data_IF_578126296753
#
_entry.id   IF_578126296753
#
_cell.length_a   1.000
_cell.length_b   1.000
_cell.length_c   1.000
_cell.angle_alpha   90.00
_cell.angle_beta   90.00
_cell.angle_gamma   90.00
#
_symmetry.space_group_name_H-M   'P 1'
#
loop_
_entity.id
_entity.type
_entity.pdbx_description
1 polymer ?
#
# COMPACT_ATOMS: atom_id res chain seq x y z
N UNK A 1 4.37 2.47 -84.81
CA UNK A 1 4.22 2.92 -83.98
C UNK A 1 3.58 2.44 -82.50
N UNK A 2 4.83 2.56 -81.35
CA UNK A 2 3.93 1.84 -79.82
C UNK A 2 3.92 0.60 -79.82
N UNK A 3 3.82 -0.14 -78.97
CA UNK A 3 4.82 -0.09 -77.20
C UNK A 3 4.91 -1.27 -76.74
N UNK A 4 5.76 -1.89 -76.23
CA UNK A 4 6.26 -2.85 -74.86
C UNK A 4 4.75 -3.04 -74.39
N UNK A 5 5.76 -4.84 -73.87
CA UNK A 5 5.21 -5.45 -72.77
C UNK A 5 5.59 -5.19 -71.39
N UNK A 6 4.84 -5.16 -70.29
CA UNK A 6 5.08 -5.58 -69.01
C UNK A 6 3.67 -6.13 -68.63
N UNK A 7 4.48 -7.14 -68.14
CA UNK A 7 3.49 -8.01 -67.81
C UNK A 7 3.98 -8.06 -65.79
N UNK A 8 2.86 -7.88 -65.21
CA UNK A 8 3.20 -6.89 -63.42
C UNK A 8 3.03 -8.53 -63.10
N UNK A 9 3.92 -8.97 -62.21
CA UNK A 9 3.97 -9.56 -61.27
C UNK A 9 3.38 -8.84 -59.91
N UNK A 10 2.86 -9.14 -59.10
CA UNK A 10 2.21 -9.01 -57.96
C UNK A 10 2.87 -9.54 -56.79
N UNK A 11 3.94 -8.40 -56.36
CA UNK A 11 4.83 -8.85 -54.94
C UNK A 11 3.66 -8.69 -53.82
N UNK A 12 2.92 -9.15 -53.07
CA UNK A 12 2.32 -9.26 -51.66
C UNK A 12 3.37 -8.55 -50.90
N UNK A 13 3.10 -7.43 -50.03
CA UNK A 13 4.11 -6.38 -49.19
C UNK A 13 3.70 -6.71 -48.00
N UNK A 14 3.80 -7.76 -46.75
CA UNK A 14 3.57 -8.15 -45.93
C UNK A 14 4.73 -7.16 -45.14
N UNK A 15 3.23 -6.09 -44.65
CA UNK A 15 4.00 -4.96 -43.70
C UNK A 15 4.05 -5.78 -42.42
N UNK A 16 4.71 -6.08 -41.63
CA UNK A 16 5.16 -6.13 -40.29
C UNK A 16 4.42 -4.90 -39.56
N UNK A 17 3.28 -5.22 -38.76
CA UNK A 17 2.30 -4.36 -38.12
C UNK A 17 2.80 -4.34 -36.83
N UNK A 18 4.16 -3.61 -36.03
CA UNK A 18 4.61 -3.54 -34.45
C UNK A 18 3.43 -2.84 -33.60
N UNK A 19 2.20 -3.20 -33.44
CA UNK A 19 1.03 -2.25 -32.97
C UNK A 19 -0.07 -2.51 -32.10
N UNK A 20 0.27 -2.40 -30.53
CA UNK A 20 -0.56 -2.29 -29.40
C UNK A 20 -1.98 -4.11 -29.30
N UNK A 21 -1.26 -4.86 -28.68
CA UNK A 21 -1.92 -5.87 -27.91
C UNK A 21 -1.03 -6.62 -26.89
N UNK A 22 -0.40 -5.71 -26.14
CA UNK A 22 0.29 -6.21 -24.91
C UNK A 22 -0.10 -6.28 -23.60
N UNK A 23 -1.44 -6.00 -23.25
CA UNK A 23 -2.14 -6.18 -22.25
C UNK A 23 -3.00 -7.49 -21.70
N UNK A 24 -3.43 -7.83 -22.68
CA UNK A 24 -4.41 -9.55 -22.55
C UNK A 24 -3.66 -10.28 -22.55
N UNK A 25 -1.93 -10.54 -23.27
CA UNK A 25 -1.40 -11.48 -22.88
C UNK A 25 -0.49 -11.58 -21.78
N UNK A 26 -0.54 -10.83 -21.52
CA UNK A 26 0.37 -10.51 -20.24
C UNK A 26 0.09 -11.27 -18.79
N UNK A 27 -1.45 -10.08 -18.81
CA UNK A 27 -2.29 -10.77 -17.77
C UNK A 27 -2.87 -12.38 -18.01
N UNK A 28 -3.11 -13.10 -18.73
CA UNK A 28 -2.90 -14.68 -19.09
C UNK A 28 -1.69 -15.12 -18.59
N UNK A 29 -0.71 -14.37 -19.12
CA UNK A 29 0.85 -15.28 -18.41
C UNK A 29 0.81 -15.48 -17.02
N UNK A 30 0.56 -14.37 -16.49
CA UNK A 30 0.78 -13.52 -15.00
C UNK A 30 -0.64 -14.51 -14.08
N UNK A 31 -1.52 -14.83 -14.97
CA UNK A 31 -2.54 -15.74 -14.42
C UNK A 31 -2.08 -17.02 -14.00
N UNK A 32 -1.20 -17.41 -14.94
CA UNK A 32 -0.78 -19.27 -14.96
C UNK A 32 0.41 -18.90 -14.50
N UNK A 33 1.06 -18.23 -14.24
CA UNK A 33 2.26 -18.19 -13.25
C UNK A 33 1.67 -17.79 -11.62
N UNK A 34 1.09 -17.10 -11.15
CA UNK A 34 0.25 -17.25 -10.01
C UNK A 34 -0.34 -18.91 -9.84
N UNK A 35 -1.26 -19.44 -10.58
CA UNK A 35 -1.32 -20.85 -9.80
C UNK A 35 -0.41 -21.44 -10.31
N UNK A 36 0.41 -21.65 -11.35
CA UNK A 36 1.75 -22.84 -11.36
C UNK A 36 2.48 -22.85 -9.93
N UNK A 37 3.06 -21.40 -9.61
CA UNK A 37 4.26 -21.34 -8.28
C UNK A 37 3.17 -21.51 -7.33
N UNK A 38 1.83 -22.15 -7.07
CA UNK A 38 1.34 -21.85 -5.87
C UNK A 38 0.81 -20.95 -5.28
N UNK A 39 0.75 -19.66 -5.64
CA UNK A 39 0.46 -18.48 -4.86
C UNK A 39 -0.72 -18.31 -4.34
N UNK A 40 -1.57 -19.08 -4.53
CA UNK A 40 -2.99 -19.23 -3.88
C UNK A 40 -2.72 -20.57 -3.24
N UNK A 41 -1.79 -21.05 -2.41
CA UNK A 41 -2.00 -21.63 -1.57
C UNK A 41 -1.97 -20.82 -0.17
N UNK A 42 -0.85 -19.94 -0.31
CA UNK A 42 -0.29 -18.70 0.99
C UNK A 42 -1.61 -17.54 0.45
N UNK A 43 -2.09 -17.05 -0.30
CA UNK A 43 -2.52 -15.62 -0.84
C UNK A 43 -3.86 -15.75 -1.14
N UNK A 44 -5.00 -14.75 -0.62
CA UNK A 44 -6.08 -14.20 -1.04
C UNK A 44 -5.88 -13.51 -2.33
N UNK A 45 -6.38 -14.01 -3.54
CA UNK A 45 -6.76 -13.25 -4.76
C UNK A 45 -7.96 -13.47 -5.64
N UNK A 46 -8.81 -12.42 -5.47
CA UNK A 46 -10.11 -12.75 -6.53
C UNK A 46 -10.19 -13.50 -7.53
N UNK A 47 -9.16 -12.34 -7.96
CA UNK A 47 -9.38 -12.74 -9.85
C UNK A 47 -8.13 -13.95 -10.63
N UNK A 48 -7.93 -14.88 -8.74
CA UNK A 48 -7.25 -16.24 -9.08
C UNK A 48 -8.01 -17.24 -8.79
N UNK A 49 -9.34 -16.65 -7.79
CA UNK A 49 -10.34 -17.31 -7.04
C UNK A 49 -9.51 -18.26 -6.22
N UNK A 50 -8.13 -17.88 -5.30
CA UNK A 50 -7.33 -17.85 -4.21
C UNK A 50 -7.84 -17.65 -3.29
N UNK A 51 -7.76 -18.33 -2.13
CA UNK A 51 -8.56 -17.73 -0.44
C UNK A 51 -7.82 -18.54 0.54
N UNK A 52 -6.18 -18.21 0.32
CA UNK A 52 -5.15 -18.58 1.16
C UNK A 52 -4.53 -17.75 2.14
N UNK A 53 -4.65 -17.72 3.59
CA UNK A 53 -4.39 -16.88 4.82
C UNK A 53 -2.92 -16.98 5.01
N UNK A 54 -2.42 -17.69 4.87
CA UNK A 54 -1.02 -17.57 5.34
C UNK A 54 -0.10 -16.43 4.97
N UNK A 55 -0.17 -15.85 3.89
CA UNK A 55 0.18 -14.88 3.61
C UNK A 55 -1.01 -13.66 3.05
N UNK A 56 -0.71 -12.68 2.76
CA UNK A 56 -1.50 -11.25 3.38
C UNK A 56 -2.96 -10.96 2.18
N UNK A 57 -3.95 -11.18 2.51
CA UNK A 57 -5.04 -10.74 1.27
C UNK A 57 -4.64 -9.65 0.22
N UNK A 58 -4.09 -10.15 -1.24
CA UNK A 58 -3.75 -9.26 -2.18
C UNK A 58 -4.67 -8.64 -2.68
N UNK A 59 -5.60 -8.75 -2.77
CA UNK A 59 -7.12 -7.75 -2.69
C UNK A 59 -7.26 -6.57 -2.33
N UNK A 60 -6.69 -7.02 -1.22
CA UNK A 60 -6.82 -5.54 0.07
C UNK A 60 -5.70 -5.04 0.19
N UNK A 61 -4.61 -5.74 0.27
CA UNK A 61 -2.88 -5.19 0.39
C UNK A 61 -2.54 -4.58 -1.20
N UNK A 62 -3.02 -4.68 -2.16
CA UNK A 62 -2.76 -3.60 -3.22
C UNK A 62 -1.27 -3.60 -4.01
N UNK A 63 -1.00 -4.32 -3.64
CA UNK A 63 0.82 -4.40 -3.78
C UNK A 63 1.40 -2.93 -5.16
N UNK A 64 2.00 -2.19 -4.99
CA UNK A 64 2.49 -1.76 -6.41
C UNK A 64 3.02 -2.88 -7.51
N UNK A 65 3.61 -2.64 -8.43
CA UNK A 65 4.17 -3.41 -9.27
C UNK A 65 5.99 -4.28 -9.12
N UNK A 66 6.49 -2.66 -8.40
CA UNK A 66 7.88 -2.82 -7.37
C UNK A 66 7.67 -4.06 -6.95
N UNK A 67 6.43 -4.01 -5.56
CA UNK A 67 6.28 -4.58 -4.58
C UNK A 67 6.51 -5.80 -4.96
N UNK A 68 5.52 -6.65 -5.63
CA UNK A 68 5.49 -7.64 -6.31
C UNK A 68 6.71 -8.27 -6.71
N UNK A 69 7.30 -8.13 -7.64
CA UNK A 69 8.91 -8.03 -8.30
C UNK A 69 9.55 -8.48 -7.11
N UNK A 70 9.76 -7.20 -6.18
CA UNK A 70 11.03 -7.39 -5.18
C UNK A 70 10.72 -8.70 -4.50
N UNK A 71 8.91 -9.11 -3.81
CA UNK A 71 9.01 -9.76 -2.36
C UNK A 71 8.58 -11.20 -3.22
N UNK A 72 8.30 -11.66 -4.68
CA UNK A 72 8.47 -12.34 -5.32
C UNK A 72 10.06 -13.05 -5.89
N UNK A 73 11.05 -11.99 -5.89
CA UNK A 73 12.08 -12.05 -6.10
C UNK A 73 13.04 -12.80 -5.12
N UNK A 74 13.17 -12.09 -3.63
CA UNK A 74 13.94 -11.86 -2.97
C UNK A 74 13.38 -12.65 -1.13
N UNK A 75 11.87 -13.01 -1.45
CA UNK A 75 11.12 -13.51 -0.81
C UNK A 75 11.16 -12.96 0.71
N UNK A 76 11.06 -13.20 2.32
CA UNK A 76 10.74 -12.32 3.36
C UNK A 76 9.73 -12.72 3.85
N UNK A 77 9.39 -12.87 5.08
CA UNK A 77 8.34 -12.44 6.56
C UNK A 77 8.12 -13.69 6.27
N UNK A 78 8.43 -14.88 5.94
CA UNK A 78 7.90 -16.18 5.67
C UNK A 78 7.59 -16.33 4.27
N UNK A 79 7.16 -16.10 3.01
CA UNK A 79 7.28 -16.18 2.05
C UNK A 79 8.38 -16.62 1.42
N UNK A 80 8.81 -17.72 0.44
CA UNK A 80 9.83 -18.21 -0.14
C UNK A 80 10.34 -16.95 -1.10
N UNK A 81 11.64 -17.14 -1.60
CA UNK A 81 12.56 -16.52 -3.28
C UNK A 81 11.75 -17.43 -3.81
N UNK A 82 11.25 -16.71 -5.03
CA UNK A 82 11.24 -17.43 -6.46
C UNK A 82 12.34 -17.01 -7.26
N UNK A 83 13.40 -16.76 -6.94
CA UNK A 83 14.44 -16.07 -7.51
C UNK A 83 15.20 -17.53 -7.94
N UNK A 84 15.27 -17.73 -9.20
CA UNK A 84 15.97 -19.80 -9.45
C UNK A 84 15.01 -20.57 -9.96
N UNK A 85 14.15 -20.33 -9.13
CA UNK A 85 12.33 -20.55 -9.98
C UNK A 85 11.81 -20.50 -11.07
N UNK A 86 11.82 -18.96 -10.75
CA UNK A 86 10.79 -18.26 -11.84
C UNK A 86 11.96 -17.58 -12.76
N UNK A 87 11.72 -17.50 -14.03
CA UNK A 87 12.20 -16.35 -15.01
C UNK A 87 12.28 -14.88 -14.46
N UNK A 88 13.21 -14.37 -14.96
CA UNK A 88 12.59 -12.51 -14.86
C UNK A 88 11.49 -12.08 -15.17
N UNK A 89 11.04 -13.09 -16.77
CA UNK A 89 9.76 -12.74 -17.02
C UNK A 89 8.58 -12.75 -16.68
N UNK A 90 8.66 -14.26 -16.09
CA UNK A 90 7.25 -14.79 -14.99
C UNK A 90 7.27 -13.83 -13.64
N UNK A 91 8.26 -13.08 -12.99
CA UNK A 91 8.21 -12.63 -12.74
C UNK A 91 7.28 -11.35 -12.70
N UNK A 92 8.05 -10.56 -13.57
CA UNK A 92 7.19 -9.52 -14.54
C UNK A 92 6.20 -9.79 -14.39
N UNK A 93 5.56 -11.02 -15.00
CA UNK A 93 4.53 -11.01 -15.57
C UNK A 93 3.18 -11.19 -14.23
N UNK A 94 3.92 -12.38 -13.32
CA UNK A 94 2.94 -12.64 -12.20
C UNK A 94 2.74 -11.45 -11.52
N UNK A 95 3.85 -10.33 -11.13
CA UNK A 95 3.49 -9.20 -10.64
C UNK A 95 2.56 -8.30 -11.63
N UNK A 96 2.23 -8.32 -12.67
CA UNK A 96 1.62 -7.50 -13.32
C UNK A 96 0.27 -7.52 -13.52
N UNK A 97 -0.34 -9.42 -13.28
CA UNK A 97 -1.51 -9.93 -13.02
C UNK A 97 -1.63 -9.45 -11.41
N UNK A 98 -1.02 -9.54 -10.26
CA UNK A 98 -1.56 -8.86 -9.12
C UNK A 98 -1.73 -7.88 -8.89
N UNK A 99 -1.16 -6.86 -9.98
CA UNK A 99 -1.81 -5.11 -9.81
C UNK A 99 -2.50 -4.89 -10.42
N UNK A 100 -2.69 -5.43 -11.94
CA UNK A 100 -4.22 -5.57 -12.23
C UNK A 100 -5.14 -6.07 -11.74
N UNK A 101 -5.32 -7.38 -11.40
CA UNK A 101 -5.94 -7.88 -10.56
C UNK A 101 -6.68 -6.91 -9.49
N UNK A 102 -5.83 -6.00 -8.81
CA UNK A 102 -6.22 -5.12 -7.47
C UNK A 102 -6.28 -3.70 -8.09
N UNK A 103 -5.99 -3.05 -9.22
CA UNK A 103 -6.33 -2.02 -10.08
C UNK A 103 -7.57 -1.58 -9.26
N UNK A 104 -8.58 -2.35 -9.84
CA UNK A 104 -10.24 -1.43 -9.46
C UNK A 104 -10.72 -1.16 -8.09
N UNK A 105 -9.68 -1.55 -6.88
CA UNK A 105 -10.30 -1.96 -5.74
C UNK A 105 -9.28 -0.51 -5.54
N UNK A 106 -7.96 0.26 -5.64
CA UNK A 106 -7.14 0.75 -5.62
C UNK A 106 -7.64 2.09 -4.59
N UNK A 107 -8.40 2.91 -4.80
CA UNK A 107 -9.13 4.08 -4.16
C UNK A 107 -10.34 4.52 -3.84
N UNK A 108 -11.38 3.45 -3.91
CA UNK A 108 -12.59 3.70 -3.42
C UNK A 108 -12.91 2.44 -2.55
N UNK A 109 -12.40 0.97 -2.76
CA UNK A 109 -12.02 0.29 -1.75
C UNK A 109 -11.54 0.38 -0.09
N UNK A 110 -10.79 1.64 -0.18
CA UNK A 110 -9.16 1.63 0.64
C UNK A 110 -9.30 3.28 1.59
N UNK A 111 -10.63 3.69 0.99
CA UNK A 111 -11.32 4.93 2.33
C UNK A 111 -12.41 3.57 3.90
N UNK A 112 -11.72 4.09 4.60
CA UNK A 112 -12.10 3.68 5.22
C UNK A 112 -13.67 3.69 5.49
N UNK A 113 -14.87 2.98 5.81
CA UNK A 113 -16.08 3.13 5.62
C UNK A 113 -16.51 2.63 7.24
N UNK A 114 -16.89 3.78 8.14
CA UNK A 114 -17.64 3.14 9.07
C UNK A 114 -18.84 2.25 8.78
N UNK A 115 -18.85 1.77 9.81
CA UNK A 115 -19.79 0.68 10.19
C UNK A 115 -20.42 0.53 11.93
N UNK A 116 -21.47 -0.04 12.36
CA UNK A 116 -22.12 -0.12 13.36
C UNK A 116 -21.22 -1.09 14.43
N UNK A 117 -20.30 -1.86 13.87
CA UNK A 117 -19.92 -2.67 15.18
C UNK A 117 -18.81 -1.50 16.57
N UNK A 118 -19.26 -2.49 17.46
CA UNK A 118 -18.64 -1.97 18.86
C UNK A 118 -17.99 -3.17 19.37
N UNK A 119 -16.89 -2.13 19.88
CA UNK A 119 -15.57 -3.37 20.96
C UNK A 119 -16.53 -4.45 21.74
N UNK A 120 -17.78 -3.85 22.26
CA UNK A 120 -18.38 -4.90 23.39
C UNK A 120 -18.78 -6.05 22.17
N UNK A 121 -19.32 -5.87 21.32
CA UNK A 121 -19.98 -6.79 20.75
C UNK A 121 -18.95 -7.78 20.00
N UNK A 122 -17.96 -7.65 19.66
CA UNK A 122 -17.07 -8.56 19.01
C UNK A 122 -16.56 -9.64 19.71
N UNK A 123 -16.34 -9.99 20.86
CA UNK A 123 -16.72 -11.63 21.44
C UNK A 123 -15.29 -12.39 21.39
N UNK A 124 -14.30 -11.82 20.94
CA UNK A 124 -12.76 -12.67 20.03
C UNK A 124 -12.85 -12.30 18.82
N UNK A 125 -13.55 -11.70 18.19
CA UNK A 125 -13.90 -11.45 16.57
C UNK A 125 -12.50 -10.63 16.22
N UNK A 126 -11.62 -10.94 15.88
CA UNK A 126 -10.76 -9.96 15.72
C UNK A 126 -10.45 -8.67 13.95
N UNK A 127 -11.37 -9.43 13.37
CA UNK A 127 -12.02 -8.73 12.18
C UNK A 127 -12.74 -7.62 12.61
N UNK A 128 -13.74 -7.69 13.75
CA UNK A 128 -14.77 -7.01 14.42
C UNK A 128 -13.59 -6.17 15.19
N UNK A 129 -12.85 -6.14 16.06
CA UNK A 129 -11.79 -5.19 16.91
C UNK A 129 -11.32 -4.52 15.90
N UNK A 130 -10.79 -4.46 15.02
CA UNK A 130 -9.75 -3.67 13.97
C UNK A 130 -10.50 -2.62 13.23
N UNK A 131 -12.23 -3.14 12.52
CA UNK A 131 -13.40 -1.99 12.56
C UNK A 131 -14.12 -1.46 13.64
N UNK A 132 -14.14 -1.50 14.61
CA UNK A 132 -14.89 -1.19 16.21
C UNK A 132 -13.98 0.13 16.45
N UNK A 133 -12.66 -0.63 16.28
CA UNK A 133 -11.28 0.63 16.99
C UNK A 133 -11.14 1.22 15.49
N UNK A 134 -11.43 1.15 14.42
CA UNK A 134 -11.54 2.15 13.02
C UNK A 134 -13.00 3.39 13.70
N UNK A 135 -13.97 2.71 13.91
CA UNK A 135 -15.29 3.20 14.20
C UNK A 135 -14.78 4.43 15.21
N UNK A 136 -14.16 4.26 16.14
CA UNK A 136 -14.21 4.96 17.21
C UNK A 136 -13.03 6.38 16.95
N UNK A 137 -12.03 6.11 15.87
CA UNK A 137 -10.93 6.84 15.68
C UNK A 137 -11.93 7.81 14.54
N UNK A 138 -13.13 7.11 13.73
CA UNK A 138 -13.39 8.07 12.88
C UNK A 138 -14.87 8.48 13.33
N UNK A 139 -15.37 8.47 14.25
CA UNK A 139 -16.44 9.46 15.18
C UNK A 139 -15.52 10.30 16.41
N UNK A 140 -14.75 9.53 16.91
CA UNK A 140 -14.42 10.34 18.41
C UNK A 140 -12.98 11.28 17.94
N UNK A 141 -12.51 10.68 16.78
CA UNK A 141 -11.10 11.11 16.63
C UNK A 141 -9.86 9.87 17.21
N UNK A 142 -8.51 10.22 16.11
CA UNK A 142 -7.74 9.27 16.58
C UNK A 142 -6.76 8.71 17.76
N UNK A 143 -6.92 9.86 18.94
CA UNK A 143 -6.33 9.78 20.16
C UNK A 143 -7.63 9.16 21.28
N UNK A 144 -8.51 9.08 21.34
CA UNK A 144 -9.56 8.68 21.52
C UNK A 144 -9.02 7.38 21.66
N UNK A 145 -9.26 6.64 20.14
CA UNK A 145 -8.95 5.47 19.58
C UNK A 145 -7.64 4.74 19.99
N UNK A 146 -6.68 5.61 20.12
CA UNK A 146 -5.58 4.87 20.48
C UNK A 146 -5.20 4.66 22.33
N UNK A 147 -5.88 5.11 22.72
CA UNK A 147 -5.82 5.30 24.35
C UNK A 147 -6.91 4.09 24.37
N UNK A 148 -7.84 4.38 23.96
CA UNK A 148 -8.95 2.69 24.12
C UNK A 148 -8.00 1.77 23.94
N UNK A 149 -7.36 1.76 22.38
CA UNK A 149 -6.55 0.81 22.27
C UNK A 149 -5.38 0.10 23.64
N UNK A 150 -4.78 1.23 23.54
CA UNK A 150 -3.55 0.93 24.77
C UNK A 150 -3.87 0.27 26.44
N UNK A 151 -5.53 0.57 26.51
CA UNK A 151 -6.29 0.21 27.38
C UNK A 151 -6.89 -1.17 27.18
N UNK A 152 -7.37 -1.93 26.42
CA UNK A 152 -8.28 -3.01 25.92
C UNK A 152 -6.90 -3.98 25.77
N UNK A 153 -5.87 -4.12 25.50
CA UNK A 153 -4.25 -4.67 25.26
C UNK A 153 -3.92 -4.96 26.95
N UNK A 154 -4.53 -4.15 27.31
CA UNK A 154 -3.86 -5.11 29.01
C UNK A 154 -4.75 -6.31 28.96
N UNK A 155 -5.91 -6.08 29.01
CA UNK A 155 -7.04 -7.34 29.14
C UNK A 155 -7.95 -8.27 28.23
N UNK A 156 -7.33 -8.01 26.80
CA UNK A 156 -7.77 -9.18 25.72
C UNK A 156 -6.54 -9.15 24.85
N UNK A 157 -5.71 -10.55 24.72
CA UNK A 157 -4.98 -11.13 24.41
C UNK A 157 -5.12 -10.80 22.82
N UNK A 158 -6.44 -11.19 22.21
CA UNK A 158 -6.18 -11.01 20.84
C UNK A 158 -5.97 -9.61 20.15
N UNK A 159 -6.46 -8.63 21.14
CA UNK A 159 -6.43 -7.23 20.84
C UNK A 159 -4.51 -6.72 21.23
N UNK A 160 -3.96 -7.80 21.72
CA UNK A 160 -2.85 -7.63 22.32
C UNK A 160 -1.65 -8.10 21.50
N UNK A 161 -2.24 -9.26 20.84
CA UNK A 161 -1.27 -9.33 19.69
C UNK A 161 -1.58 -8.81 18.16
N UNK A 162 -2.83 -8.85 17.67
CA UNK A 162 -2.98 -8.07 16.41
C UNK A 162 -2.98 -6.39 16.50
N UNK A 163 -2.45 -5.91 17.56
CA UNK A 163 -2.05 -4.36 18.27
C UNK A 163 -2.15 -3.58 17.00
N UNK A 164 -0.96 -4.05 15.99
CA UNK A 164 -0.40 -3.11 15.19
C UNK A 164 -1.73 -2.92 14.00
N UNK A 165 -1.67 -4.37 13.79
CA UNK A 165 -2.72 -3.71 12.21
C UNK A 165 -4.40 -3.36 12.68
N UNK A 166 -4.84 -3.53 14.24
CA UNK A 166 -5.28 -2.46 14.16
C UNK A 166 -5.23 -1.51 14.97
N UNK A 167 -3.91 -0.92 15.14
CA UNK A 167 -3.65 0.93 14.88
C UNK A 167 -3.46 0.94 12.85
N UNK A 168 -3.22 0.21 12.64
CA UNK A 168 -3.02 0.56 11.11
C UNK A 168 -4.83 1.16 10.62
N UNK A 169 -6.06 -0.02 10.91
CA UNK A 169 -6.89 0.76 10.90
C UNK A 169 -7.50 1.69 11.32
N UNK A 170 -7.30 1.83 12.92
CA UNK A 170 -7.35 3.32 13.46
C UNK A 170 -6.38 4.75 12.43
N UNK A 171 -5.34 4.32 11.56
CA UNK A 171 -4.72 5.18 10.97
C UNK A 171 -5.81 5.33 9.81
N UNK A 172 -6.36 4.35 9.12
CA UNK A 172 -7.17 5.05 7.79
C UNK A 172 -8.43 5.78 8.09
N UNK A 173 -8.99 5.04 9.35
CA UNK A 173 -9.96 5.79 9.58
C UNK A 173 -9.65 7.60 10.42
N UNK A 174 -8.75 8.07 10.72
CA UNK A 174 -8.25 9.19 10.94
C UNK A 174 -8.07 9.72 10.31
N UNK A 175 -7.01 9.43 8.98
CA UNK A 175 -7.20 10.00 7.63
C UNK A 175 -8.47 10.40 7.44
N UNK A 176 -9.52 9.46 7.33
CA UNK A 176 -11.26 9.74 7.09
C UNK A 176 -11.67 10.65 8.14
N UNK A 177 -11.57 10.75 8.98
CA UNK A 177 -12.10 11.85 10.21
C UNK A 177 -11.44 13.22 9.59
N UNK A 178 -10.47 13.27 9.38
CA UNK A 178 -9.61 14.28 9.05
C UNK A 178 -9.79 14.91 7.58
N UNK A 179 -10.83 14.06 6.84
CA UNK A 179 -11.02 14.78 5.32
C UNK A 179 -9.93 14.51 5.01
N UNK A 180 -9.31 13.80 4.58
CA UNK A 180 -8.23 13.31 3.92
C UNK A 180 -6.88 14.18 4.30
N UNK A 181 -7.02 14.42 5.06
CA UNK A 181 -6.23 15.97 5.53
C UNK A 181 -4.95 15.21 6.44
N UNK A 182 -3.74 14.50 5.86
CA UNK A 182 -2.94 13.51 6.24
C UNK A 182 -2.15 14.42 6.94
N UNK A 183 -1.77 15.62 6.92
CA UNK A 183 -1.33 16.73 8.14
C UNK A 183 -1.75 16.25 9.57
N UNK A 184 -2.87 17.03 9.33
CA UNK A 184 -3.83 16.73 10.49
C UNK A 184 -3.94 15.12 11.19
N UNK A 185 -4.34 14.45 10.31
CA UNK A 185 -4.35 12.81 10.80
C UNK A 185 -2.63 12.36 11.16
N UNK A 186 -1.68 12.59 10.85
CA UNK A 186 -0.52 12.53 11.31
C UNK A 186 0.07 13.38 12.45
N UNK A 187 -0.33 14.36 13.03
CA UNK A 187 -0.41 15.19 14.24
C UNK A 187 -0.97 14.96 15.29
N UNK A 188 -1.94 14.30 15.19
CA UNK A 188 -3.19 13.30 15.74
C UNK A 188 -2.64 11.92 16.63
N UNK A 189 -1.59 11.13 16.08
CA UNK A 189 -0.65 10.15 16.28
C UNK A 189 -0.32 10.28 17.50
N UNK A 190 -0.10 8.17 17.96
CA UNK A 190 0.79 8.17 18.77
C UNK A 190 1.47 7.19 18.43
N UNK A 191 2.94 6.54 19.35
CA UNK A 191 3.28 5.65 18.98
C UNK A 191 2.85 3.98 19.15
N UNK A 192 1.74 4.12 20.12
CA UNK A 192 0.99 3.21 20.77
C UNK A 192 1.04 1.97 19.22
N UNK A 193 1.62 0.57 19.55
CA UNK A 193 1.45 -0.37 18.87
C UNK A 193 2.60 -0.41 17.42
N UNK A 194 3.83 0.02 18.16
CA UNK A 194 4.90 0.32 17.34
C UNK A 194 4.66 1.16 15.97
N UNK A 195 4.49 2.31 16.24
CA UNK A 195 3.87 3.42 15.08
C UNK A 195 2.87 3.13 14.58
N UNK A 196 2.10 1.63 14.42
CA UNK A 196 1.03 1.27 13.69
C UNK A 196 0.02 2.60 13.14
N UNK A 197 -0.60 3.18 13.97
CA UNK A 197 -0.93 4.66 13.59
C UNK A 197 -1.00 5.51 12.50
N UNK A 198 0.41 5.79 12.53
CA UNK A 198 1.26 6.52 10.91
C UNK A 198 1.06 5.75 9.81
N UNK A 199 1.15 4.57 10.23
CA UNK A 199 1.09 3.41 9.12
C UNK A 199 0.23 3.15 8.10
N UNK A 200 -1.10 3.30 9.24
CA UNK A 200 -1.76 3.50 8.02
C UNK A 200 -2.14 4.54 7.45
N UNK A 201 -2.27 5.96 8.20
CA UNK A 201 -2.07 7.10 7.32
C UNK A 201 -1.37 7.46 6.42
N UNK A 202 -0.06 6.91 6.45
CA UNK A 202 0.42 6.83 4.84
C UNK A 202 0.18 6.17 3.90
N UNK A 203 -0.13 5.10 4.53
CA UNK A 203 -1.02 3.74 3.55
C UNK A 203 -1.80 4.51 2.67
N UNK A 204 -2.64 5.13 3.07
CA UNK A 204 -3.58 5.75 2.88
C UNK A 204 -3.21 7.24 1.71
N UNK A 205 -2.72 8.00 2.44
CA UNK A 205 -2.27 9.03 1.91
C UNK A 205 -1.08 8.95 0.27
N UNK A 206 -0.72 8.10 0.28
CA UNK A 206 0.13 7.72 -0.31
C UNK A 206 -0.20 6.54 -1.59
N UNK A 207 -1.54 5.93 -1.46
CA UNK A 207 -2.15 5.22 -2.19
C UNK A 207 -2.52 5.50 -3.91
N UNK A 208 -1.72 4.24 -4.62
CA UNK A 208 -1.66 4.51 -5.97
C UNK A 208 -0.46 5.20 -6.43
N UNK A 209 -0.02 6.02 -5.05
CA UNK A 209 1.22 7.47 -5.42
C UNK A 209 2.42 6.84 -6.48
N UNK A 210 3.05 6.93 -7.32
CA UNK A 210 4.00 6.43 -8.14
C UNK A 210 4.96 6.93 -6.66
N UNK A 211 6.55 6.03 -6.95
CA UNK A 211 7.73 6.12 -6.38
C UNK A 211 8.74 8.01 -6.66
N UNK A 212 8.03 7.99 -8.20
CA UNK A 212 8.81 9.51 -8.68
C UNK A 212 8.40 10.73 -8.26
N UNK A 213 6.64 10.27 -7.65
CA UNK A 213 5.76 11.51 -7.12
C UNK A 213 6.51 11.70 -5.72
N UNK A 214 6.23 10.68 -5.09
CA UNK A 214 6.19 10.83 -3.41
C UNK A 214 6.94 11.71 -2.49
N UNK A 215 8.24 12.41 -2.97
CA UNK A 215 9.25 13.00 -2.38
C UNK A 215 8.45 14.62 -2.62
N UNK A 216 7.91 14.36 -3.72
CA UNK A 216 7.43 15.94 -4.25
C UNK A 216 5.70 16.33 -3.44
N UNK A 217 4.90 15.09 -2.97
CA UNK A 217 3.86 14.77 -1.68
C UNK A 217 4.49 14.77 -0.65
N UNK A 218 5.03 14.40 0.13
CA UNK A 218 5.81 14.16 1.26
C UNK A 218 6.30 15.83 1.45
N UNK A 219 7.12 16.61 0.56
CA UNK A 219 7.39 18.09 0.99
C UNK A 219 6.30 18.98 1.09
N UNK A 220 5.18 18.30 0.64
CA UNK A 220 3.54 19.67 0.93
C UNK A 220 2.90 18.98 2.29
N UNK A 221 3.55 17.52 2.64
CA UNK A 221 1.92 17.03 3.52
C UNK A 221 1.93 17.85 4.58
N UNK A 222 3.34 18.06 5.61
CA UNK A 222 3.18 18.76 7.17
C UNK A 222 3.05 20.32 6.62
N UNK A 223 1.97 20.52 5.83
CA UNK A 223 2.21 22.27 5.59
C UNK A 223 0.84 22.78 6.01
N UNK A 224 0.68 24.01 6.48
CA UNK A 224 -0.63 24.54 6.81
C UNK A 224 -0.14 25.15 8.49
N UNK A 225 -1.18 26.00 8.83
CA UNK A 225 -1.01 27.05 9.88
C UNK A 225 -1.42 26.18 10.81
N UNK A 226 -2.47 25.18 10.75
CA UNK A 226 -2.48 24.10 11.90
C UNK A 226 -1.90 23.51 12.40
N UNK A 227 -1.10 22.69 11.50
CA UNK A 227 0.16 21.90 11.97
C UNK A 227 1.14 22.87 12.56
N UNK A 228 1.58 23.98 11.71
CA UNK A 228 2.52 24.98 12.22
C UNK A 228 2.80 25.63 13.56
N UNK A 229 1.06 25.36 14.49
CA UNK A 229 0.47 26.00 15.89
C UNK A 229 1.55 25.87 16.80
N UNK A 230 2.09 24.56 16.50
CA UNK A 230 3.12 24.05 17.76
C UNK A 230 4.53 23.44 17.24
N UNK A 231 5.51 23.55 18.21
CA UNK A 231 6.62 22.84 17.32
C UNK A 231 6.55 21.28 17.66
N UNK A 232 5.75 20.95 18.68
CA UNK A 232 4.90 19.79 18.73
C UNK A 232 4.18 19.00 18.08
N UNK A 233 3.48 19.79 17.27
CA UNK A 233 2.10 19.20 16.37
C UNK A 233 3.50 18.75 14.74
N UNK A 234 3.85 19.53 14.47
CA UNK A 234 5.22 20.04 13.49
C UNK A 234 5.97 18.57 13.63
N UNK A 235 6.43 18.45 14.44
CA UNK A 235 6.69 17.37 14.66
C UNK A 235 6.50 16.02 14.86
N UNK A 236 5.43 15.94 15.11
CA UNK A 236 4.59 14.46 15.63
C UNK A 236 4.15 14.14 13.59
N UNK A 237 3.84 15.22 12.73
CA UNK A 237 3.40 14.89 11.31
C UNK A 237 4.86 14.47 10.81
N UNK A 238 6.20 15.05 10.99
CA UNK A 238 6.79 15.10 10.19
C UNK A 238 8.08 13.91 10.51
N UNK A 239 8.07 13.33 11.73
CA UNK A 239 8.16 12.51 12.60
C UNK A 239 7.09 11.00 11.56
N UNK A 240 5.87 11.46 12.11
CA UNK A 240 5.27 10.45 11.61
C UNK A 240 5.04 9.99 10.20
N UNK A 241 5.64 11.30 9.17
CA UNK A 241 5.72 10.57 7.13
C UNK A 241 7.18 9.97 7.54
N UNK A 242 7.98 10.02 8.56
CA UNK A 242 9.18 9.42 8.55
C UNK A 242 8.42 7.48 8.95
N UNK A 243 7.90 7.12 9.39
CA UNK A 243 7.30 5.64 9.89
C UNK A 243 7.00 5.53 8.74
N UNK A 244 6.04 6.55 7.75
CA UNK A 244 5.15 5.96 7.20
C UNK A 244 5.95 5.66 5.85
N UNK A 245 7.05 6.55 5.52
CA UNK A 245 7.67 6.21 3.93
C UNK A 245 8.39 4.91 4.53
N UNK A 246 9.16 4.45 5.47
CA UNK A 246 9.59 3.15 5.90
C UNK A 246 8.17 1.98 4.94
N UNK A 247 7.16 1.98 5.11
CA UNK A 247 6.02 1.64 4.94
C UNK A 247 5.75 1.47 3.51
N UNK A 248 5.43 2.49 3.03
CA UNK A 248 5.26 2.82 1.38
C UNK A 248 6.81 2.10 0.81
N UNK A 249 7.39 2.07 1.20
CA UNK A 249 8.85 1.95 0.86
C UNK A 249 8.71 0.80 0.71
N UNK A 250 8.50 -0.57 1.66
CA UNK A 250 8.36 -1.34 2.10
C UNK A 250 9.67 -1.91 2.86
N UNK A 251 10.12 -1.44 3.89
CA UNK A 251 11.51 -1.14 4.61
C UNK A 251 12.53 -0.84 3.84
N UNK A 252 12.65 0.00 2.64
CA UNK A 252 13.78 0.34 2.15
C UNK A 252 14.20 1.46 2.46
N UNK A 253 15.01 1.55 3.33
CA UNK A 253 15.37 2.77 3.92
C UNK A 253 16.55 3.56 3.29
N UNK A 254 17.23 3.12 2.48
CA UNK A 254 17.47 3.51 1.74
C UNK A 254 17.16 5.00 0.60
N UNK A 255 16.11 4.44 0.39
CA UNK A 255 14.76 5.31 -0.33
C UNK A 255 14.22 6.06 0.37
N UNK A 256 13.83 5.73 1.49
CA UNK A 256 12.75 6.24 2.65
C UNK A 256 13.87 7.52 3.45
N UNK A 257 15.16 7.31 3.75
CA UNK A 257 16.23 8.67 3.73
C UNK A 257 16.21 9.26 2.77
N UNK A 258 16.15 8.80 1.39
CA UNK A 258 16.74 10.00 0.19
C UNK A 258 15.22 10.54 -0.23
N UNK A 259 14.03 10.13 0.45
CA UNK A 259 12.55 11.25 0.55
C UNK A 259 13.17 11.99 1.62
N UNK A 260 13.07 11.61 3.14
CA UNK A 260 12.94 12.86 3.88
C UNK A 260 14.14 13.47 3.59
N UNK A 261 15.51 13.61 2.94
CA UNK A 261 16.74 14.59 2.18
C UNK A 261 15.94 15.32 1.73
N UNK A 262 14.84 15.10 1.14
CA UNK A 262 14.14 16.47 -0.07
C UNK A 262 12.88 16.84 0.39
N UNK A 263 12.82 16.94 1.91
CA UNK A 263 12.29 18.25 2.37
C UNK A 263 12.72 19.44 2.59
N UNK A 264 11.94 20.38 2.85
CA UNK A 264 12.07 21.50 2.52
C UNK A 264 13.26 22.44 3.46
N UNK A 265 12.98 21.94 4.81
CA UNK A 265 14.00 22.15 5.29
C UNK A 265 14.81 21.65 6.47
N UNK A 266 16.28 21.82 6.63
CA UNK A 266 16.49 21.07 7.12
C UNK A 266 16.33 20.53 8.85
N UNK A 267 15.39 20.77 9.38
CA UNK A 267 14.87 20.80 10.95
C UNK A 267 13.72 19.49 10.14
N UNK A 268 12.85 19.61 8.83
CA UNK A 268 12.11 18.62 8.54
C UNK A 268 12.52 17.42 8.39
N UNK A 269 14.00 17.44 7.35
CA UNK A 269 14.71 16.25 7.33
C UNK A 269 14.91 15.95 8.30
N UNK A 270 15.59 16.11 9.15
CA UNK A 270 16.19 15.69 10.55
C UNK A 270 15.27 14.73 11.35
N UNK A 271 13.70 15.71 11.51
CA UNK A 271 12.79 15.22 11.65
C UNK A 271 11.93 13.58 11.04
N UNK A 272 12.10 13.58 9.70
CA UNK A 272 11.44 12.90 9.26
C UNK A 272 12.40 11.61 9.20
N UNK A 273 13.83 11.64 9.18
CA UNK A 273 14.83 10.95 9.00
C UNK A 273 14.90 10.18 10.74
N UNK A 274 14.61 10.88 11.61
CA UNK A 274 13.93 10.44 13.52
C UNK A 274 13.03 9.45 13.10
N UNK A 275 11.87 9.00 12.48
CA UNK A 275 11.09 8.52 12.25
C UNK A 275 11.23 7.13 11.05
N UNK A 276 12.27 7.17 10.36
CA UNK A 276 12.48 6.18 9.50
C UNK A 276 13.66 5.20 9.95
#
# INVERSE_FOLDING_TARGET
MRKTAVALLASTVLVAGCGGGGKSATNASGAKVFASAGCGGCHTLSAANSNGQTGPNLDQLTPSYGTVVRQVSSGGGGMPSFSGKLSKGQIRDVAGFVVDSTKNHSAALTAFEPNHEQLADCHSDYACYKQAFGNIAYYDGPETALSRLATYMRTNQEVNSGCHQIAHSIGHAGYAHFHDNAAQALAHGSMTCWSGYYHGVVERAFAGVPRSKVASLARKMCTGSEINKTYFLLYQCVHGLGHGLMIYSLNDLPYSLKVCDRLATAWDRTSCTGGV
#
